data_IF_062320010231
#
_entry.id   IF_062320010231
#
_cell.length_a   1.000
_cell.length_b   1.000
_cell.length_c   1.000
_cell.angle_alpha   90.00
_cell.angle_beta   90.00
_cell.angle_gamma   90.00
#
_symmetry.space_group_name_H-M   'P 1'
#
loop_
_entity.id
_entity.type
_entity.pdbx_description
1 polymer ?
#
# COMPACT_ATOMS: atom_id res chain seq x y z
N UNK A 1 54.20 1.45 -1.21
CA UNK A 1 53.63 0.92 -0.37
C UNK A 1 51.49 1.73 0.25
N UNK A 2 50.75 1.31 -0.62
CA UNK A 2 49.41 1.80 -0.91
C UNK A 2 48.68 1.05 0.29
N UNK A 3 48.88 1.91 1.42
CA UNK A 3 47.01 1.35 2.30
C UNK A 3 46.38 1.54 1.81
N UNK A 4 45.84 0.79 1.32
CA UNK A 4 43.90 0.37 1.11
C UNK A 4 43.37 1.10 2.39
N UNK A 5 42.81 1.82 2.85
CA UNK A 5 41.82 1.61 4.01
C UNK A 5 40.81 1.09 3.60
N UNK A 6 40.30 -0.04 4.09
CA UNK A 6 39.13 -0.95 3.39
C UNK A 6 38.16 -0.81 4.92
N UNK A 7 37.56 0.49 4.73
CA UNK A 7 36.96 0.65 5.52
C UNK A 7 35.83 -0.18 6.02
N UNK A 8 35.27 -1.21 6.99
CA UNK A 8 34.91 -1.85 7.35
C UNK A 8 33.40 -1.05 7.30
N UNK A 9 32.54 -1.30 6.26
CA UNK A 9 31.46 -0.55 6.81
C UNK A 9 30.28 -1.75 7.80
N UNK A 10 30.11 -1.27 9.02
CA UNK A 10 29.27 -2.31 9.55
C UNK A 10 28.30 -2.90 8.97
N UNK A 11 28.08 -4.16 8.74
CA UNK A 11 27.21 -4.96 8.44
C UNK A 11 25.63 -4.57 8.85
N UNK A 12 24.43 -4.36 8.17
CA UNK A 12 22.73 -4.42 9.16
C UNK A 12 22.05 -5.54 8.44
N UNK A 13 20.78 -5.72 9.60
CA UNK A 13 20.20 -6.81 9.70
C UNK A 13 19.24 -6.47 8.59
N UNK A 14 18.87 -7.40 7.32
CA UNK A 14 17.82 -7.29 6.49
C UNK A 14 16.83 -8.48 6.48
N UNK A 15 15.60 -8.94 5.85
CA UNK A 15 14.87 -9.51 5.52
C UNK A 15 15.16 -9.55 3.97
N UNK A 16 16.29 -11.20 3.30
CA UNK A 16 16.53 -11.07 1.75
C UNK A 16 15.34 -12.48 1.45
N UNK A 17 14.79 -11.80 0.54
CA UNK A 17 13.83 -13.07 -0.15
C UNK A 17 14.77 -13.19 -1.39
N UNK A 18 14.90 -14.75 -0.94
CA UNK A 18 16.06 -15.52 -1.98
C UNK A 18 15.20 -16.51 -3.50
N UNK A 19 14.24 -15.91 -3.91
CA UNK A 19 13.40 -16.82 -4.53
C UNK A 19 11.61 -16.51 -4.79
N UNK A 20 11.11 -17.23 -5.34
CA UNK A 20 9.93 -17.76 -5.42
C UNK A 20 9.23 -19.22 -4.63
N UNK A 21 7.96 -18.86 -3.85
CA UNK A 21 8.25 -19.57 -2.75
C UNK A 21 7.43 -19.37 -1.37
N UNK A 22 7.32 -20.86 -0.17
CA UNK A 22 6.97 -20.04 0.94
C UNK A 22 7.96 -18.94 1.71
N UNK A 23 7.74 -19.20 2.89
CA UNK A 23 8.07 -18.53 4.27
C UNK A 23 9.73 -19.11 4.54
N UNK A 24 10.34 -20.52 3.64
CA UNK A 24 11.29 -20.50 3.92
C UNK A 24 12.35 -19.91 2.73
N UNK A 25 12.00 -18.75 1.69
CA UNK A 25 12.65 -17.94 0.96
C UNK A 25 13.22 -16.89 1.85
N UNK A 26 12.47 -16.37 3.34
CA UNK A 26 12.75 -15.18 3.75
C UNK A 26 14.00 -15.50 5.04
N UNK A 27 14.86 -14.64 4.95
CA UNK A 27 16.27 -14.94 5.41
C UNK A 27 16.75 -13.65 5.97
N UNK A 28 16.29 -13.80 7.18
CA UNK A 28 16.94 -12.18 8.27
C UNK A 28 18.60 -12.66 8.66
N UNK A 29 19.26 -12.26 7.95
CA UNK A 29 20.81 -12.35 7.98
C UNK A 29 21.11 -10.53 8.07
N UNK A 30 22.72 -10.52 8.07
CA UNK A 30 23.31 -9.25 7.61
C UNK A 30 23.50 -9.08 6.14
N UNK A 31 23.96 -7.85 5.63
CA UNK A 31 23.89 -7.51 4.74
C UNK A 31 24.70 -6.34 4.61
N UNK A 32 25.26 -6.01 3.54
CA UNK A 32 26.18 -4.43 3.46
C UNK A 32 25.34 -3.00 3.62
N UNK A 33 25.69 -2.02 3.96
CA UNK A 33 25.02 -1.22 4.28
C UNK A 33 24.72 -0.37 2.80
N UNK A 34 23.86 -0.05 2.00
CA UNK A 34 23.55 0.37 0.77
C UNK A 34 24.35 1.77 0.88
N UNK A 35 25.22 1.67 -0.64
CA UNK A 35 26.11 2.50 -1.06
C UNK A 35 24.85 3.72 -1.61
N UNK A 36 25.11 5.02 -1.70
CA UNK A 36 24.36 5.96 -2.19
C UNK A 36 25.01 6.30 -3.66
N UNK A 37 24.45 6.65 -4.23
CA UNK A 37 24.36 7.32 -5.79
C UNK A 37 23.62 8.34 -5.75
N UNK A 38 24.02 9.08 -6.85
CA UNK A 38 23.20 10.47 -6.79
C UNK A 38 22.03 10.20 -7.42
N UNK A 39 21.51 11.50 -6.42
CA UNK A 39 20.15 11.76 -6.15
C UNK A 39 19.40 10.71 -5.15
N UNK A 40 20.26 9.87 -4.24
CA UNK A 40 20.11 8.98 -3.51
C UNK A 40 19.92 9.65 -2.28
N UNK A 41 18.83 8.94 -1.23
CA UNK A 41 19.70 9.20 0.18
C UNK A 41 19.21 7.84 1.25
N UNK A 42 20.37 7.90 2.53
CA UNK A 42 20.04 6.57 3.04
C UNK A 42 18.93 6.72 4.19
N UNK A 43 18.36 5.94 4.83
CA UNK A 43 16.81 5.82 5.30
C UNK A 43 17.26 4.80 6.76
N UNK A 44 17.22 5.27 8.06
CA UNK A 44 17.03 4.10 9.10
C UNK A 44 15.72 4.39 9.42
N UNK A 45 15.28 2.76 8.84
CA UNK A 45 13.81 2.33 8.45
C UNK A 45 13.39 2.06 10.01
N UNK A 46 12.60 3.13 10.48
CA UNK A 46 11.91 2.86 12.34
C UNK A 46 10.46 1.53 12.16
N UNK A 47 10.14 1.69 10.83
CA UNK A 47 9.15 0.82 10.54
C UNK A 47 8.41 0.51 9.31
N UNK A 48 8.28 -0.35 9.13
CA UNK A 48 7.88 -0.69 7.71
C UNK A 48 6.41 -1.86 7.55
N UNK A 49 5.24 -1.50 7.13
CA UNK A 49 4.04 -2.08 6.96
C UNK A 49 4.21 -3.42 6.44
N UNK A 50 3.20 -4.55 6.47
CA UNK A 50 2.74 -5.66 5.91
C UNK A 50 2.01 -5.60 5.17
N UNK A 51 2.24 -5.78 4.15
CA UNK A 51 1.55 -5.76 2.54
C UNK A 51 1.38 -6.94 1.86
N UNK A 52 -0.12 -7.49 1.16
CA UNK A 52 -0.19 -8.50 0.28
C UNK A 52 0.78 -8.51 -0.83
N UNK A 53 1.16 -7.06 -1.02
CA UNK A 53 2.35 -7.10 -2.17
C UNK A 53 3.58 -8.06 -2.21
N UNK A 54 4.51 -7.89 -0.75
CA UNK A 54 5.02 -8.43 -0.74
C UNK A 54 4.69 -10.25 -0.88
N UNK A 55 3.75 -10.60 -0.05
CA UNK A 55 3.33 -11.68 -0.45
C UNK A 55 3.18 -12.19 -1.32
N UNK A 56 2.51 -11.54 -2.23
CA UNK A 56 2.14 -12.00 -3.83
C UNK A 56 3.36 -11.85 -4.63
N UNK A 57 4.41 -10.69 -4.13
CA UNK A 57 5.82 -11.23 -4.92
C UNK A 57 6.52 -12.21 -4.78
N UNK A 58 6.56 -12.70 -3.66
CA UNK A 58 7.37 -13.76 -3.47
C UNK A 58 6.78 -14.94 -3.67
N UNK A 59 5.23 -15.27 -3.49
CA UNK A 59 4.16 -16.30 -4.36
C UNK A 59 4.67 -16.34 -5.91
N UNK A 60 5.03 -15.06 -6.52
CA UNK A 60 4.90 -14.98 -8.45
C UNK A 60 3.93 -14.84 -8.74
N UNK A 61 3.02 -14.37 -7.97
CA UNK A 61 1.25 -14.02 -8.66
C UNK A 61 1.36 -12.98 -9.86
N UNK A 62 2.38 -11.84 -9.93
CA UNK A 62 2.39 -11.14 -10.98
C UNK A 62 3.06 -11.32 -12.06
N UNK A 63 3.88 -12.53 -12.12
CA UNK A 63 4.32 -12.98 -13.45
C UNK A 63 3.46 -13.55 -14.38
N UNK A 64 2.30 -13.73 -14.10
CA UNK A 64 0.87 -14.16 -14.92
C UNK A 64 -0.08 -12.90 -15.24
N UNK A 65 0.42 -11.66 -14.52
CA UNK A 65 -0.29 -10.61 -14.83
C UNK A 65 0.51 -9.18 -16.31
N UNK A 66 0.00 -8.23 -15.88
CA UNK A 66 0.75 -7.08 -17.13
C UNK A 66 2.25 -6.57 -16.45
N UNK A 67 2.36 -7.02 -15.02
CA UNK A 67 3.76 -6.60 -14.71
C UNK A 67 5.12 -7.27 -15.37
N UNK A 68 5.79 -6.39 -16.28
CA UNK A 68 6.77 -6.44 -16.96
C UNK A 68 8.39 -6.59 -16.73
N UNK A 69 8.46 -6.42 -15.70
CA UNK A 69 9.63 -6.22 -14.69
C UNK A 69 9.69 -8.00 -14.33
N UNK A 70 11.19 -8.67 -14.26
CA UNK A 70 11.45 -9.85 -13.50
C UNK A 70 11.77 -9.39 -11.91
N UNK A 71 11.29 -10.15 -11.49
CA UNK A 71 11.79 -9.80 -9.84
C UNK A 71 12.78 -10.16 -9.29
N UNK A 72 13.59 -8.96 -8.81
CA UNK A 72 15.11 -9.27 -9.02
C UNK A 72 15.94 -9.82 -7.95
N UNK A 73 14.81 -11.11 -7.94
CA UNK A 73 15.62 -12.16 -6.59
C UNK A 73 17.34 -12.38 -6.72
N UNK A 74 18.31 -12.36 -5.77
CA UNK A 74 17.41 -11.94 -4.52
C UNK A 74 17.37 -10.62 -3.90
N UNK A 75 16.55 -10.15 -3.36
CA UNK A 75 16.73 -8.60 -2.79
C UNK A 75 15.60 -8.42 -1.41
N UNK A 76 15.94 -7.74 -1.35
CA UNK A 76 14.86 -7.21 0.63
C UNK A 76 13.86 -6.86 -0.32
N UNK A 77 12.51 -7.07 -0.06
CA UNK A 77 11.21 -6.68 0.08
C UNK A 77 11.22 -5.35 1.42
N UNK A 78 9.44 -5.12 1.26
CA UNK A 78 8.89 -4.14 1.90
C UNK A 78 8.74 -2.69 1.21
N UNK A 79 7.51 -2.61 0.95
CA UNK A 79 6.79 -1.17 -0.02
C UNK A 79 6.37 0.30 1.28
N UNK A 80 6.19 -0.45 2.15
CA UNK A 80 5.87 0.84 3.22
C UNK A 80 7.03 0.74 4.03
N UNK A 81 7.35 2.25 4.50
CA UNK A 81 8.75 3.19 5.25
C UNK A 81 8.59 4.00 5.85
N UNK A 82 8.91 4.19 7.32
CA UNK A 82 8.75 5.97 7.73
C UNK A 82 9.96 4.67 8.26
N UNK A 83 11.05 6.36 8.53
CA UNK A 83 12.63 6.20 8.81
C UNK A 83 12.79 7.31 9.23
N UNK A 84 13.72 7.75 9.15
CA UNK A 84 15.10 8.81 9.45
C UNK A 84 16.23 9.00 8.67
N UNK A 85 16.26 10.31 7.50
CA UNK A 85 17.12 10.16 6.81
C UNK A 85 18.48 10.23 7.32
N UNK A 86 19.27 9.34 7.42
CA UNK A 86 20.90 9.31 7.89
C UNK A 86 22.20 10.20 6.90
N UNK A 87 21.71 9.95 5.87
CA UNK A 87 22.64 10.51 4.69
C UNK A 87 22.16 10.89 3.63
N UNK A 88 22.96 11.93 3.08
CA UNK A 88 22.05 12.08 1.49
C UNK A 88 23.80 12.14 0.83
N UNK A 89 23.55 11.51 -0.82
CA UNK A 89 24.30 11.90 -2.03
C UNK A 89 24.63 13.41 -1.78
N UNK A 90 23.71 14.27 -2.30
CA UNK A 90 23.72 15.19 -2.88
C UNK A 90 23.93 16.26 -1.41
N UNK A 91 24.47 17.65 -1.60
CA UNK A 91 24.42 18.24 -0.59
C UNK A 91 23.04 19.02 -0.58
N UNK A 92 22.35 19.16 -1.85
CA UNK A 92 21.30 19.92 -2.17
C UNK A 92 20.11 19.09 -1.23
N UNK A 93 20.47 17.51 -0.83
CA UNK A 93 19.45 17.11 0.32
C UNK A 93 19.74 17.49 1.18
N UNK A 94 21.31 17.71 1.77
CA UNK A 94 21.32 17.98 3.47
C UNK A 94 20.25 18.61 4.29
N UNK A 95 19.31 18.71 3.74
CA UNK A 95 18.33 19.52 5.10
C UNK A 95 17.06 18.80 5.37
N UNK A 96 17.40 17.29 4.22
CA UNK A 96 16.82 16.07 5.21
C UNK A 96 17.59 15.51 6.15
N UNK A 97 18.46 15.46 6.15
CA UNK A 97 19.21 15.15 7.03
C UNK A 97 18.43 15.03 9.06
N UNK A 98 18.34 13.41 9.41
CA UNK A 98 17.40 13.87 10.81
C UNK A 98 16.39 14.00 10.54
N UNK A 99 15.49 14.30 9.37
CA UNK A 99 13.91 14.50 9.35
C UNK A 99 13.31 12.67 8.90
N UNK A 100 12.36 13.15 10.10
CA UNK A 100 11.60 11.86 9.90
C UNK A 100 10.26 11.96 8.86
N UNK A 101 10.37 10.56 8.15
CA UNK A 101 9.77 10.88 6.65
C UNK A 101 9.08 9.82 6.39
N UNK A 102 8.07 9.71 4.96
CA UNK A 102 7.33 8.87 4.54
C UNK A 102 8.22 8.43 3.18
N UNK A 103 8.12 7.38 2.73
CA UNK A 103 8.32 6.75 1.28
C UNK A 103 7.63 6.91 0.20
N UNK A 104 7.61 7.44 -0.75
CA UNK A 104 6.36 7.23 -2.05
C UNK A 104 6.88 5.75 -2.54
N UNK A 105 6.26 4.45 -1.93
CA UNK A 105 6.63 3.28 -2.65
C UNK A 105 6.70 3.14 -4.32
N UNK A 106 5.17 3.80 -4.36
CA UNK A 106 4.99 3.57 -6.56
C UNK A 106 5.80 5.18 -6.62
N UNK A 107 7.14 4.63 -7.53
CA UNK A 107 7.89 5.91 -7.98
C UNK A 107 7.48 5.86 -9.42
N UNK A 108 7.64 7.07 -10.13
CA UNK A 108 7.66 7.09 -11.91
C UNK A 108 9.02 8.21 -11.92
N UNK A 109 10.11 7.23 -12.49
CA UNK A 109 11.17 7.11 -13.06
C UNK A 109 11.05 8.49 -14.09
N UNK A 110 10.23 8.12 -15.25
CA UNK A 110 9.77 9.19 -16.43
C UNK A 110 9.06 10.28 -16.35
N UNK A 111 8.92 10.59 -14.84
CA UNK A 111 7.78 11.67 -14.86
C UNK A 111 5.87 11.06 -14.50
N UNK A 112 5.35 11.72 -14.34
CA UNK A 112 4.05 12.00 -13.78
C UNK A 112 3.03 11.92 -15.53
N UNK A 113 3.57 11.96 -16.34
CA UNK A 113 3.26 12.11 -17.82
C UNK A 113 3.35 10.45 -18.41
N UNK A 114 4.43 9.60 -17.93
CA UNK A 114 4.29 8.29 -18.30
C UNK A 114 3.60 7.42 -17.51
N UNK A 115 2.91 6.47 -18.06
CA UNK A 115 2.49 5.28 -17.15
C UNK A 115 3.05 4.36 -16.40
N UNK A 116 4.57 4.31 -16.95
CA UNK A 116 5.77 3.74 -16.37
C UNK A 116 6.01 3.92 -14.34
N UNK A 117 6.39 2.76 -14.17
CA UNK A 117 6.14 2.93 -12.43
C UNK A 117 6.98 1.92 -12.08
N UNK A 118 7.68 1.96 -10.96
CA UNK A 118 8.81 1.05 -10.05
C UNK A 118 8.02 0.66 -8.94
N UNK A 119 8.15 0.11 -8.25
CA UNK A 119 7.88 -0.20 -6.96
C UNK A 119 9.07 -0.66 -6.08
N UNK A 120 8.90 0.26 -4.51
CA UNK A 120 10.11 -0.11 -3.72
C UNK A 120 10.11 -1.86 -2.65
N UNK A 121 10.61 -2.47 -2.82
CA UNK A 121 10.61 -3.76 -2.22
C UNK A 121 9.72 -4.70 -3.23
N UNK A 122 9.82 -4.31 -4.52
CA UNK A 122 9.20 -5.60 -5.73
C UNK A 122 9.92 -5.37 -6.69
N UNK A 123 11.00 -3.87 -7.57
CA UNK A 123 11.68 -4.02 -8.38
C UNK A 123 12.76 -3.16 -8.07
N UNK A 124 13.26 -3.28 -6.95
CA UNK A 124 14.50 -2.67 -6.19
C UNK A 124 14.13 -2.72 -4.47
N UNK A 125 15.32 -3.12 -4.19
CA UNK A 125 15.50 -3.38 -2.47
C UNK A 125 14.77 -2.09 -1.40
N UNK A 126 13.33 -2.81 -0.57
CA UNK A 126 12.59 -2.16 -0.15
C UNK A 126 13.40 -2.17 1.79
N UNK A 127 11.97 -1.51 2.50
CA UNK A 127 12.24 -1.19 3.73
C UNK A 127 11.57 -2.77 4.79
N UNK A 128 12.34 -4.12 4.46
CA UNK A 128 12.42 -4.79 5.50
C UNK A 128 13.99 -4.79 5.71
N UNK A 129 14.92 -3.95 6.44
CA UNK A 129 16.20 -3.79 6.82
C UNK A 129 15.99 -2.44 7.67
N UNK A 130 17.39 -2.67 8.21
CA UNK A 130 17.33 -1.62 9.54
C UNK A 130 17.74 0.28 8.90
N UNK A 131 18.26 -0.04 6.99
CA UNK A 131 17.76 1.05 6.17
C UNK A 131 17.92 0.67 4.99
N UNK A 132 17.58 1.86 4.77
CA UNK A 132 16.99 1.59 2.54
C UNK A 132 17.64 2.72 2.09
N UNK A 133 17.76 2.69 1.03
CA UNK A 133 18.19 3.82 -0.28
C UNK A 133 16.98 4.19 -1.30
N UNK A 134 17.20 5.46 -0.89
CA UNK A 134 15.60 5.63 -2.12
C UNK A 134 16.52 6.86 -3.16
N UNK A 135 15.38 7.48 -3.84
CA UNK A 135 15.36 8.96 -4.30
C UNK A 135 15.05 9.93 -3.57
N UNK A 136 15.99 11.11 -3.25
CA UNK A 136 15.61 12.15 -2.48
C UNK A 136 14.11 12.60 -2.75
N UNK A 137 13.86 12.84 -3.72
CA UNK A 137 12.63 13.05 -4.23
C UNK A 137 11.27 11.93 -3.91
N UNK A 138 11.66 11.28 -3.92
CA UNK A 138 10.18 10.23 -3.15
C UNK A 138 10.50 9.58 -1.91
N UNK A 139 10.66 10.84 -1.02
CA UNK A 139 10.91 11.27 0.40
C UNK A 139 10.04 12.61 1.09
N UNK A 140 9.41 12.39 1.69
CA UNK A 140 8.43 13.14 2.26
C UNK A 140 8.87 13.27 4.01
N UNK A 141 9.48 14.59 4.04
CA UNK A 141 9.51 14.91 5.69
C UNK A 141 7.83 14.85 6.15
N UNK A 142 7.92 14.39 7.31
CA UNK A 142 6.34 14.42 7.91
C UNK A 142 6.40 15.13 9.97
N UNK A 143 5.39 15.68 9.82
CA UNK A 143 5.49 16.67 11.19
C UNK A 143 4.56 15.97 11.50
N UNK A 144 4.17 14.81 12.99
CA UNK A 144 3.12 14.23 13.06
C UNK A 144 3.21 13.44 14.67
N UNK A 145 2.41 13.50 15.52
CA UNK A 145 2.58 12.97 16.89
C UNK A 145 2.44 11.40 16.82
N UNK A 146 2.01 11.17 15.47
CA UNK A 146 1.53 9.32 15.17
C UNK A 146 3.10 8.65 15.74
N UNK A 147 3.18 7.77 16.28
CA UNK A 147 4.16 6.52 16.39
C UNK A 147 4.82 6.44 15.04
N UNK A 148 6.08 5.78 15.08
CA UNK A 148 6.87 5.27 13.94
C UNK A 148 5.45 3.84 13.13
N UNK A 149 5.26 3.18 13.95
CA UNK A 149 4.27 2.07 13.39
C UNK A 149 3.21 2.91 12.88
N UNK A 150 2.45 3.70 13.27
CA UNK A 150 1.35 4.37 13.05
C UNK A 150 1.96 4.81 11.27
N UNK A 151 2.84 5.48 11.17
CA UNK A 151 3.40 6.43 10.17
C UNK A 151 4.08 4.94 9.41
N UNK A 152 4.75 4.17 9.76
CA UNK A 152 5.13 2.89 8.82
C UNK A 152 3.90 2.14 7.96
N UNK A 153 2.69 2.44 8.89
CA UNK A 153 1.43 1.75 8.19
C UNK A 153 0.56 1.96 6.77
N UNK A 154 1.49 3.71 6.58
CA UNK A 154 0.63 4.19 5.62
C UNK A 154 0.62 4.16 4.18
N UNK A 155 2.56 4.28 3.40
CA UNK A 155 2.90 4.39 2.29
C UNK A 155 1.71 3.48 1.26
N UNK A 156 2.09 2.05 1.51
CA UNK A 156 1.37 1.51 0.21
C UNK A 156 0.20 1.89 0.79
N UNK A 157 -0.63 1.31 1.40
CA UNK A 157 -2.17 0.78 1.92
C UNK A 157 -3.17 1.84 1.74
N UNK A 158 -2.38 3.31 2.14
CA UNK A 158 -2.93 4.50 1.84
C UNK A 158 -2.81 5.12 0.82
N UNK A 159 -1.64 4.85 0.16
CA UNK A 159 -1.74 5.51 -1.03
C UNK A 159 -2.30 4.82 -2.20
N UNK A 160 -2.13 3.48 -2.04
CA UNK A 160 -3.23 2.57 -3.23
C UNK A 160 -4.83 3.20 -2.76
N UNK A 161 -5.01 3.90 -1.82
CA UNK A 161 -6.76 3.85 -1.93
C UNK A 161 -6.64 5.53 -2.17
N UNK A 162 -6.11 6.59 -1.49
CA UNK A 162 -5.92 7.56 -2.53
C UNK A 162 -6.11 7.68 -3.74
N UNK A 163 -5.13 6.88 -4.68
CA UNK A 163 -5.03 6.85 -6.04
C UNK A 163 -6.08 6.45 -6.60
N UNK A 164 -7.11 5.18 -6.04
CA UNK A 164 -8.38 4.99 -6.14
C UNK A 164 -9.41 5.79 -6.26
N UNK A 165 -9.71 6.54 -4.82
CA UNK A 165 -10.33 7.63 -4.85
C UNK A 165 -9.98 8.55 -5.67
N UNK A 166 -8.84 9.03 -5.80
CA UNK A 166 -8.73 10.35 -6.61
C UNK A 166 -9.03 9.89 -8.53
N UNK A 167 -8.14 9.03 -9.19
CA UNK A 167 -8.62 8.43 -10.55
C UNK A 167 -10.58 8.33 -10.23
N UNK A 168 -10.75 7.63 -9.47
CA UNK A 168 -12.14 7.45 -9.79
C UNK A 168 -13.17 9.05 -9.28
N UNK A 169 -12.59 9.83 -8.79
CA UNK A 169 -12.85 11.58 -8.89
C UNK A 169 -14.26 11.47 -8.16
N UNK A 170 -13.81 10.77 -6.49
CA UNK A 170 -14.81 10.76 -5.36
C UNK A 170 -15.20 12.32 -5.28
N UNK A 171 -16.49 12.61 -5.68
CA UNK A 171 -16.61 13.96 -4.77
C UNK A 171 -17.78 14.31 -3.60
N UNK A 172 -18.13 14.94 -2.89
CA UNK A 172 -19.09 15.44 -2.06
C UNK A 172 -20.37 14.94 -2.16
N UNK A 173 -20.93 14.15 -1.75
CA UNK A 173 -22.51 13.61 -2.09
C UNK A 173 -22.72 12.65 -2.64
N UNK A 174 -21.41 11.87 -3.35
CA UNK A 174 -21.84 10.86 -4.14
C UNK A 174 -21.99 9.32 -3.01
N UNK A 175 -22.35 8.59 -3.68
CA UNK A 175 -22.42 7.10 -2.39
C UNK A 175 -21.49 6.55 -3.18
N UNK A 176 -20.33 5.72 -1.96
CA UNK A 176 -19.43 4.73 -2.49
C UNK A 176 -19.31 3.68 -1.83
N UNK A 177 -19.57 2.82 -2.87
CA UNK A 177 -19.32 1.38 -2.34
C UNK A 177 -17.99 0.92 -2.14
N UNK A 178 -17.32 0.19 -0.68
CA UNK A 178 -16.00 -0.69 -0.50
C UNK A 178 -16.25 -1.48 -0.56
N UNK A 179 -15.27 -2.24 -1.29
CA UNK A 179 -14.73 -3.65 -1.19
C UNK A 179 -14.02 -4.16 -0.19
N UNK A 180 -13.72 -5.13 0.49
CA UNK A 180 -12.78 -5.35 1.50
C UNK A 180 -12.52 -4.64 2.68
N UNK A 181 -13.43 -3.73 2.90
CA UNK A 181 -13.50 -2.72 3.90
C UNK A 181 -12.16 -2.65 5.08
N UNK A 182 -12.42 -3.66 5.46
CA UNK A 182 -11.35 -4.50 7.10
C UNK A 182 -10.02 -4.51 6.41
N UNK A 183 -9.69 -4.61 5.56
CA UNK A 183 -7.97 -4.54 4.97
C UNK A 183 -7.03 -3.44 4.99
N UNK A 184 -5.79 -3.33 4.78
CA UNK A 184 -5.54 -1.75 4.93
C UNK A 184 -6.24 -1.00 3.90
N UNK A 185 -5.77 -1.45 2.66
CA UNK A 185 -6.04 -0.56 1.44
C UNK A 185 -8.02 -0.17 1.76
N UNK A 186 -8.80 -1.20 1.77
CA UNK A 186 -10.34 -0.69 1.69
C UNK A 186 -10.67 -0.13 2.84
N UNK A 187 -9.76 -0.31 4.16
CA UNK A 187 -10.09 1.07 5.79
C UNK A 187 -9.61 2.48 5.71
N UNK A 188 -8.70 2.38 4.97
CA UNK A 188 -8.30 3.86 4.16
C UNK A 188 -9.21 4.37 2.84
N UNK A 189 -9.73 3.72 1.87
CA UNK A 189 -10.84 4.12 0.89
C UNK A 189 -11.84 4.65 2.15
N UNK A 190 -12.45 3.86 2.46
CA UNK A 190 -13.37 4.48 3.77
C UNK A 190 -13.32 5.33 4.00
N UNK A 191 -12.41 5.80 4.76
CA UNK A 191 -11.72 7.12 5.64
C UNK A 191 -11.67 8.26 4.52
N UNK A 192 -11.16 8.12 3.77
CA UNK A 192 -10.48 8.98 2.37
C UNK A 192 -12.07 9.27 1.55
N UNK A 193 -12.60 8.20 1.28
CA UNK A 193 -13.67 8.71 1.05
C UNK A 193 -14.76 10.01 1.97
N UNK A 194 -14.84 9.28 3.32
CA UNK A 194 -14.93 10.28 4.21
C UNK A 194 -15.02 11.46 4.00
N UNK A 195 -13.45 11.59 4.30
CA UNK A 195 -12.89 13.32 3.97
C UNK A 195 -12.91 14.16 2.52
N UNK A 196 -13.78 13.23 1.72
CA UNK A 196 -14.23 13.89 0.33
C UNK A 196 -16.04 14.12 0.74
N UNK A 197 -16.09 13.96 1.83
CA UNK A 197 -17.91 14.22 1.79
C UNK A 197 -18.60 12.94 1.58
N UNK A 198 -17.99 11.81 0.48
CA UNK A 198 -18.92 10.75 0.37
C UNK A 198 -20.02 10.26 1.17
N UNK A 199 -21.09 9.48 1.12
CA UNK A 199 -21.86 8.84 1.99
C UNK A 199 -21.07 7.16 1.56
N UNK A 200 -20.38 6.05 2.57
CA UNK A 200 -19.65 5.54 2.02
C UNK A 200 -20.45 3.78 3.12
N UNK A 201 -20.68 3.21 1.91
CA UNK A 201 -21.22 1.63 1.90
C UNK A 201 -20.12 0.32 1.88
N UNK A 202 -19.37 -0.32 2.90
CA UNK A 202 -18.30 -0.93 3.46
C UNK A 202 -19.15 -2.53 3.05
N UNK A 203 -18.62 -3.46 2.02
CA UNK A 203 -18.88 -4.69 2.03
C UNK A 203 -17.74 -5.57 2.90
N UNK A 204 -18.09 -6.09 4.68
CA UNK A 204 -17.00 -6.63 5.54
C UNK A 204 -17.72 -7.81 6.12
N UNK A 205 -16.60 -8.78 6.39
CA UNK A 205 -17.07 -10.01 6.75
C UNK A 205 -18.21 -9.22 8.48
N UNK A 206 -18.77 -10.28 8.57
CA UNK A 206 -19.45 -10.02 9.57
C UNK A 206 -18.98 -10.00 10.90
N UNK A 207 -18.00 -10.71 11.34
CA UNK A 207 -17.12 -10.42 12.98
C UNK A 207 -16.49 -8.98 13.02
N UNK A 208 -16.48 -8.08 11.64
CA UNK A 208 -15.53 -6.71 11.37
C UNK A 208 -16.94 -5.70 11.27
N UNK A 209 -17.60 -5.62 11.19
CA UNK A 209 -19.09 -4.62 10.77
C UNK A 209 -18.56 -3.75 11.76
N UNK A 210 -18.82 -4.00 13.10
CA UNK A 210 -19.07 -2.62 14.34
C UNK A 210 -17.60 -2.02 13.83
N UNK A 211 -16.42 -2.73 13.79
CA UNK A 211 -15.07 -1.68 13.95
C UNK A 211 -15.21 -1.20 12.22
N UNK A 212 -15.30 -1.28 11.27
CA UNK A 212 -15.85 -0.31 9.77
C UNK A 212 -16.24 0.47 10.14
N UNK A 213 -17.64 -0.04 11.03
CA UNK A 213 -18.91 1.30 11.05
C UNK A 213 -17.85 2.19 11.87
N UNK A 214 -16.94 2.46 13.16
CA UNK A 214 -16.45 3.07 13.68
C UNK A 214 -15.03 3.62 13.15
N UNK A 215 -14.51 3.16 12.42
CA UNK A 215 -13.68 3.55 11.26
C UNK A 215 -14.33 4.67 10.43
N UNK A 216 -15.69 4.86 10.12
CA UNK A 216 -16.20 6.16 9.21
C UNK A 216 -17.22 5.39 8.06
N UNK A 217 -17.47 4.30 7.91
CA UNK A 217 -18.06 3.72 6.93
C UNK A 217 -20.07 3.87 7.45
N UNK A 218 -20.39 4.54 6.69
CA UNK A 218 -21.97 4.65 6.94
C UNK A 218 -23.04 3.47 7.39
N UNK A 219 -22.68 2.80 6.02
CA UNK A 219 -23.47 1.45 6.54
C UNK A 219 -22.50 0.04 6.08
N UNK A 220 -23.00 -0.94 6.29
CA UNK A 220 -22.10 -2.14 6.33
C UNK A 220 -23.07 -3.42 5.78
N UNK A 221 -22.62 -3.84 5.02
CA UNK A 221 -22.96 -5.20 4.53
C UNK A 221 -21.80 -6.39 4.41
N UNK A 222 -22.50 -7.82 4.61
CA UNK A 222 -21.89 -8.86 4.81
C UNK A 222 -21.35 -9.08 3.63
N UNK A 223 -20.04 -9.59 3.26
CA UNK A 223 -19.61 -9.85 2.38
C UNK A 223 -20.32 -10.96 1.93
N UNK A 224 -21.26 -11.94 2.73
CA UNK A 224 -20.92 -13.64 2.28
C UNK A 224 -23.04 -13.66 1.73
N UNK A 225 -23.20 -12.51 2.18
CA UNK A 225 -24.56 -12.13 0.99
C UNK A 225 -24.83 -11.57 -0.54
N UNK A 226 -25.89 -11.85 -0.99
CA UNK A 226 -26.16 -11.43 -2.29
C UNK A 226 -26.40 -9.70 -2.05
N UNK A 227 -24.79 -9.06 -2.22
CA UNK A 227 -24.69 -7.60 -2.93
C UNK A 227 -26.47 -7.03 -3.76
N UNK A 228 -26.63 -7.22 -4.58
CA UNK A 228 -28.02 -6.78 -5.17
C UNK A 228 -29.12 -6.60 -4.58
N UNK A 229 -29.63 -8.14 -3.64
CA UNK A 229 -30.66 -8.23 -3.23
C UNK A 229 -30.50 -7.54 -1.52
N UNK A 230 -29.27 -7.38 -1.11
CA UNK A 230 -29.09 -6.35 -0.25
C UNK A 230 -29.32 -4.56 -0.58
N UNK A 231 -28.67 -4.43 -1.21
CA UNK A 231 -28.24 -3.10 -1.50
C UNK A 231 -29.24 -2.47 -2.96
N UNK A 232 -29.81 -3.04 -3.51
CA UNK A 232 -29.94 -2.72 -4.62
C UNK A 232 -29.51 -2.71 -6.03
N UNK A 233 -29.95 -2.04 -6.96
CA UNK A 233 -29.46 -1.83 -8.50
C UNK A 233 -29.31 -0.35 -8.68
N UNK A 234 -28.50 0.14 -8.96
CA UNK A 234 -28.25 1.61 -9.80
C UNK A 234 -28.36 2.73 -8.54
N UNK A 235 -27.99 2.23 -7.55
CA UNK A 235 -27.57 2.97 -5.81
C UNK A 235 -26.31 3.37 -5.53
N UNK A 236 -25.14 3.03 -6.28
CA UNK A 236 -23.84 3.81 -6.07
C UNK A 236 -23.36 4.57 -7.32
N UNK A 237 -22.47 5.74 -6.67
CA UNK A 237 -21.86 6.13 -8.01
C UNK A 237 -20.62 5.84 -8.46
N UNK A 238 -19.67 5.14 -7.30
CA UNK A 238 -18.50 4.72 -7.29
C UNK A 238 -18.41 3.41 -6.64
N UNK A 239 -17.85 2.04 -6.87
CA UNK A 239 -17.45 1.13 -6.19
C UNK A 239 -15.75 0.66 -6.38
N UNK A 240 -15.26 0.55 -5.40
CA UNK A 240 -13.82 0.89 -4.80
C UNK A 240 -13.46 -0.57 -4.08
N UNK A 241 -13.25 -1.54 -5.45
CA UNK A 241 -12.77 -2.94 -4.93
C UNK A 241 -11.42 -3.28 -5.59
N UNK A 242 -10.66 -4.01 -4.18
CA UNK A 242 -9.66 -4.26 -3.84
C UNK A 242 -9.75 -6.03 -3.06
N UNK A 243 -10.51 -6.77 -4.13
CA UNK A 243 -10.98 -7.92 -3.58
C UNK A 243 -11.11 -8.61 -5.11
N UNK A 244 -11.86 -7.96 -5.92
CA UNK A 244 -12.50 -8.96 -7.20
C UNK A 244 -12.81 -10.33 -6.85
N UNK A 245 -12.78 -11.00 -7.96
CA UNK A 245 -13.65 -13.04 -7.60
C UNK A 245 -14.76 -12.42 -8.29
N UNK A 246 -16.24 -13.45 -7.25
CA UNK A 246 -17.40 -13.64 -8.08
C UNK A 246 -18.03 -12.73 -7.71
N UNK A 247 -17.90 -11.27 -6.92
CA UNK A 247 -18.69 -10.32 -6.37
C UNK A 247 -18.78 -9.15 -7.54
N UNK A 248 -17.54 -9.44 -8.39
CA UNK A 248 -17.79 -7.90 -9.44
C UNK A 248 -19.06 -7.97 -10.61
N UNK A 249 -19.43 -8.94 -10.95
CA UNK A 249 -20.43 -8.87 -11.53
C UNK A 249 -21.71 -8.59 -10.72
N UNK A 250 -22.09 -8.51 -9.58
CA UNK A 250 -22.87 -7.74 -8.46
C UNK A 250 -22.52 -6.32 -8.34
N UNK A 251 -21.62 -6.02 -8.21
CA UNK A 251 -20.58 -4.51 -7.47
C UNK A 251 -21.02 -3.88 -9.30
N UNK A 252 -20.83 -4.43 -10.43
CA UNK A 252 -21.61 -3.74 -11.48
C UNK A 252 -22.96 -3.06 -11.54
N UNK A 253 -23.50 -3.98 -11.01
CA UNK A 253 -25.33 -4.10 -11.45
C UNK A 253 -25.70 -2.68 -10.09
N UNK A 254 -24.81 -2.70 -8.96
CA UNK A 254 -25.06 -1.68 -8.04
C UNK A 254 -25.05 -0.57 -8.34
N UNK A 255 -23.90 -0.11 -9.62
CA UNK A 255 -23.30 1.17 -10.28
C UNK A 255 -24.97 1.84 -10.64
N UNK A 256 -25.06 3.25 -10.38
CA UNK A 256 -25.67 4.00 -11.45
C UNK A 256 -25.22 4.36 -13.17
N UNK A 257 -26.20 4.60 -13.52
CA UNK A 257 -25.65 4.99 -15.37
C UNK A 257 -24.42 6.22 -15.02
N UNK A 258 -23.28 6.22 -15.66
CA UNK A 258 -22.22 6.78 -15.57
C UNK A 258 -21.39 6.74 -14.28
N UNK A 259 -21.70 5.44 -13.43
CA UNK A 259 -20.86 5.13 -12.51
C UNK A 259 -19.68 4.70 -13.00
N UNK A 260 -18.68 4.43 -11.58
CA UNK A 260 -17.64 4.31 -11.68
C UNK A 260 -16.93 3.10 -11.14
N UNK A 261 -16.04 2.55 -11.52
CA UNK A 261 -15.20 0.93 -10.33
C UNK A 261 -14.13 0.87 -10.84
N UNK A 262 -13.13 1.45 -9.97
CA UNK A 262 -11.91 1.23 -9.83
C UNK A 262 -10.97 0.19 -8.64
N UNK A 263 -10.31 -0.66 -9.49
CA UNK A 263 -9.19 -1.49 -8.79
C UNK A 263 -7.79 -1.65 -8.88
N UNK A 264 -7.23 -2.05 -7.67
CA UNK A 264 -6.01 -1.99 -7.54
C UNK A 264 -5.39 -3.64 -7.29
N UNK A 265 -6.26 -4.29 -7.30
CA UNK A 265 -5.72 -5.36 -6.48
C UNK A 265 -7.02 -6.34 -6.43
N UNK A 266 -6.97 -7.98 -6.58
CA UNK A 266 -7.91 -8.80 -6.80
C UNK A 266 -7.62 -10.31 -5.59
N UNK A 267 -7.29 -9.79 -4.65
CA UNK A 267 -7.01 -11.18 -3.64
C UNK A 267 -8.13 -12.29 -3.87
N UNK A 268 -9.79 -12.28 -4.09
CA UNK A 268 -10.74 -12.82 -4.04
C UNK A 268 -10.26 -13.78 -5.89
N UNK A 269 -9.72 -13.08 -6.45
CA UNK A 269 -9.37 -13.62 -7.70
C UNK A 269 -9.39 -13.12 -8.69
N UNK A 270 -8.66 -13.19 -9.90
CA UNK A 270 -8.13 -11.76 -10.79
C UNK A 270 -9.12 -12.17 -12.18
N UNK A 271 -9.55 -13.75 -12.35
CA UNK A 271 -10.37 -13.80 -13.65
C UNK A 271 -11.66 -13.15 -13.09
N UNK A 272 -12.37 -12.15 -14.02
CA UNK A 272 -13.84 -12.19 -13.84
C UNK A 272 -14.71 -12.28 -14.99
N UNK A 273 -15.58 -12.58 -14.95
CA UNK A 273 -16.94 -12.42 -16.27
C UNK A 273 -17.33 -11.24 -16.18
N UNK A 274 -17.17 -9.99 -17.56
CA UNK A 274 -17.81 -8.78 -17.92
C UNK A 274 -19.33 -9.24 -18.65
N UNK A 275 -20.47 -8.81 -18.01
CA UNK A 275 -21.22 -8.45 -19.02
C UNK A 275 -21.55 -7.18 -19.88
N UNK A 276 -20.70 -7.23 -21.00
CA UNK A 276 -20.34 -6.06 -21.69
C UNK A 276 -21.56 -5.19 -21.35
N UNK A 277 -22.96 -5.76 -21.84
CA UNK A 277 -24.10 -4.61 -21.78
C UNK A 277 -24.44 -4.09 -20.81
N UNK A 278 -23.58 -4.68 -19.43
CA UNK A 278 -24.12 -3.48 -17.93
C UNK A 278 -22.76 -2.40 -18.46
N UNK A 279 -22.12 -3.05 -18.76
CA UNK A 279 -20.92 -1.88 -19.06
C UNK A 279 -21.54 -0.84 -20.13
N UNK A 280 -21.58 -0.97 -21.04
CA UNK A 280 -22.11 0.27 -22.21
C UNK A 280 -23.65 0.73 -22.28
N UNK A 281 -24.33 -0.22 -21.73
CA UNK A 281 -25.85 -0.05 -21.33
C UNK A 281 -25.90 1.02 -20.48
N UNK A 282 -25.21 1.31 -19.16
CA UNK A 282 -25.10 1.84 -18.37
C UNK A 282 -23.76 3.24 -18.50
N UNK A 283 -23.13 2.81 -19.43
CA UNK A 283 -22.08 3.93 -19.54
C UNK A 283 -20.92 3.88 -18.53
N UNK A 284 -20.76 2.57 -17.71
CA UNK A 284 -19.63 2.82 -16.98
C UNK A 284 -18.23 2.92 -17.27
N UNK A 285 -17.87 3.36 -16.62
CA UNK A 285 -16.04 3.71 -16.72
C UNK A 285 -15.12 2.81 -15.69
N UNK A 286 -14.80 1.47 -16.38
CA UNK A 286 -13.54 0.87 -15.30
C UNK A 286 -12.41 1.25 -15.46
N UNK A 287 -12.07 1.36 -14.14
CA UNK A 287 -10.49 1.97 -13.54
C UNK A 287 -9.59 1.28 -13.38
N UNK A 288 -8.13 0.26 -13.72
CA UNK A 288 -7.35 0.04 -13.31
C UNK A 288 -6.32 1.30 -12.55
N UNK A 289 -5.76 0.72 -11.17
CA UNK A 289 -4.85 1.62 -10.50
C UNK A 289 -3.91 1.28 -10.04
N UNK A 290 -2.56 1.28 -10.57
CA UNK A 290 -1.61 0.71 -10.03
C UNK A 290 -1.07 2.26 -10.15
N UNK A 291 -0.13 2.65 -11.33
CA UNK A 291 0.81 3.93 -10.84
C UNK A 291 -0.31 4.86 -10.49
N UNK A 292 0.96 5.99 -9.53
CA UNK A 292 0.20 6.66 -8.97
C UNK A 292 0.32 8.17 -9.58
N UNK A 293 -0.81 9.06 -9.45
CA UNK A 293 -0.94 10.09 -9.82
C UNK A 293 -0.01 11.34 -8.81
N UNK A 294 0.14 12.36 -9.95
CA UNK A 294 1.57 13.36 -8.36
C UNK A 294 0.81 13.59 -7.45
N UNK A 295 -0.58 14.19 -7.25
CA UNK A 295 -0.78 14.62 -6.09
C UNK A 295 -1.18 13.93 -4.97
N UNK A 296 -0.81 12.27 -4.98
CA UNK A 296 -1.59 11.52 -4.45
C UNK A 296 -0.71 11.23 -2.99
N UNK A 297 0.61 11.30 -2.96
CA UNK A 297 1.39 11.06 -1.69
C UNK A 297 1.66 12.55 -1.36
N UNK A 298 1.59 13.92 -1.45
CA UNK A 298 1.29 14.76 -1.23
C UNK A 298 0.52 15.49 -0.34
N UNK A 299 -0.71 14.66 -0.55
CA UNK A 299 -1.82 14.73 -0.37
C UNK A 299 -2.32 14.06 0.70
N UNK A 300 -1.77 12.94 0.73
CA UNK A 300 -1.58 11.74 2.18
C UNK A 300 -0.98 12.31 3.03
N UNK A 301 0.03 13.29 2.88
CA UNK A 301 0.88 13.84 4.05
C UNK A 301 0.32 14.58 4.41
N UNK A 302 -0.47 15.78 3.81
CA UNK A 302 -1.42 16.78 4.14
C UNK A 302 -2.42 16.17 5.21
N UNK A 303 -3.42 14.61 4.61
CA UNK A 303 -4.07 14.27 5.95
C UNK A 303 -3.66 13.93 6.93
N UNK A 304 -2.71 13.30 7.09
CA UNK A 304 -1.85 13.19 8.04
C UNK A 304 -1.70 13.80 9.10
N UNK A 305 -1.01 15.43 8.66
CA UNK A 305 -0.71 16.54 9.65
C UNK A 305 -1.69 16.88 10.13
N UNK A 306 -2.80 16.90 9.22
CA UNK A 306 -3.91 18.00 9.55
C UNK A 306 -5.12 16.87 10.53
N UNK A 307 -4.60 15.56 10.97
CA UNK A 307 -4.86 14.50 11.48
C UNK A 307 -6.46 13.95 10.89
N UNK A 308 -6.89 14.16 9.44
CA UNK A 308 -8.13 14.26 9.04
C UNK A 308 -8.26 12.60 8.56
N UNK A 309 -7.08 11.74 8.63
CA UNK A 309 -7.37 10.32 8.98
C UNK A 309 -6.57 9.78 9.84
N UNK A 310 -7.04 8.34 10.52
CA UNK A 310 -6.11 7.90 11.42
C UNK A 310 -5.51 6.20 11.15
N UNK A 311 -4.29 6.34 11.70
CA UNK A 311 -3.53 5.10 11.48
C UNK A 311 -4.72 3.58 11.96
N UNK A 312 -4.66 2.79 10.69
CA UNK A 312 -5.05 1.18 12.04
C UNK A 312 -3.39 -0.09 11.81
N UNK A 313 -3.18 0.25 12.56
CA UNK A 313 -2.21 -0.57 13.71
C UNK A 313 -3.14 -1.96 14.17
N UNK A 314 -3.04 -2.93 13.57
CA UNK A 314 -3.76 -4.00 14.46
C UNK A 314 -2.66 -4.75 15.21
N UNK A 315 -1.15 -4.76 14.66
CA UNK A 315 -0.08 -5.51 15.43
C UNK A 315 1.55 -4.96 14.94
N UNK A 316 2.38 -5.20 15.85
CA UNK A 316 3.97 -4.96 15.68
C UNK A 316 4.30 -6.02 15.99
N UNK A 317 5.72 -6.33 14.87
CA UNK A 317 6.69 -7.28 15.14
C UNK A 317 7.68 -7.11 15.37
N UNK A 318 8.96 -7.59 15.46
CA UNK A 318 10.03 -7.31 15.27
C UNK A 318 10.58 -7.87 13.92
N UNK A 319 10.85 -7.39 12.91
CA UNK A 319 11.73 -7.77 11.85
C UNK A 319 12.25 -9.05 11.59
N UNK A 320 12.69 -9.28 12.22
CA UNK A 320 12.98 -10.94 12.47
C UNK A 320 11.99 -12.05 12.37
N UNK A 321 10.93 -11.58 12.61
CA UNK A 321 9.81 -12.45 13.06
C UNK A 321 8.52 -12.35 11.74
N UNK A 322 9.15 -11.80 10.83
CA UNK A 322 8.56 -11.74 9.40
C UNK A 322 7.55 -12.43 9.24
N UNK A 323 8.53 -14.40 9.14
CA UNK A 323 7.81 -15.01 8.41
C UNK A 323 6.28 -15.91 9.50
N UNK A 324 6.64 -15.35 10.83
CA UNK A 324 5.56 -15.54 11.87
C UNK A 324 4.34 -14.49 11.18
N UNK A 325 4.93 -12.89 11.27
CA UNK A 325 3.86 -11.74 10.78
C UNK A 325 2.72 -11.98 9.66
N UNK A 326 3.89 -12.23 8.46
CA UNK A 326 2.93 -12.52 7.62
C UNK A 326 2.06 -13.66 7.31
N UNK A 327 2.55 -15.45 8.40
CA UNK A 327 1.37 -16.23 8.41
C UNK A 327 0.25 -15.84 8.94
N UNK A 328 0.43 -15.06 10.52
CA UNK A 328 -0.95 -14.45 11.02
C UNK A 328 -1.88 -13.18 10.07
N UNK A 329 -0.92 -12.61 9.29
CA UNK A 329 -1.52 -11.38 8.31
C UNK A 329 -2.62 -12.46 7.25
N UNK A 330 -2.10 -13.84 6.49
CA UNK A 330 -2.67 -14.62 5.87
C UNK A 330 -4.50 -14.98 6.07
N UNK A 331 -4.25 -15.22 8.11
CA UNK A 331 -5.64 -15.50 8.32
C UNK A 331 -6.63 -14.72 8.23
N UNK A 332 -6.20 -13.14 7.86
CA UNK A 332 -7.54 -11.75 7.82
C UNK A 332 -8.26 -12.24 9.06
N UNK A 333 -8.13 -12.29 9.94
CA UNK A 333 -8.58 -11.94 11.06
C UNK A 333 -8.52 -10.58 11.86
N UNK A 334 -7.25 -9.71 11.61
CA UNK A 334 -7.45 -8.82 11.68
C UNK A 334 -8.48 -7.45 11.17
N UNK A 335 -8.35 -6.28 11.92
CA UNK A 335 -8.47 -5.08 10.94
C UNK A 335 -7.43 -4.10 10.68
N UNK A 336 -7.02 -3.48 9.66
CA UNK A 336 -5.87 -2.95 9.27
C UNK A 336 -4.58 -3.89 9.09
N UNK A 337 -3.76 -3.48 9.72
CA UNK A 337 -2.00 -3.11 9.40
C UNK A 337 -1.45 -4.12 10.17
N UNK A 338 -0.23 -4.63 9.94
CA UNK A 338 0.70 -5.36 10.52
C UNK A 338 2.24 -4.61 10.34
N UNK A 339 2.80 -4.59 11.43
CA UNK A 339 4.39 -3.65 10.65
C UNK A 339 5.14 -4.60 11.72
N UNK A 340 6.34 -4.09 10.73
CA UNK A 340 7.65 -4.84 11.23
C UNK A 340 8.24 -3.14 11.74
N UNK A 341 9.28 -3.89 13.01
CA UNK A 341 9.81 -2.82 13.73
C UNK A 341 11.76 -3.16 13.63
N UNK A 342 12.59 -2.88 13.02
CA UNK A 342 13.99 -3.07 12.59
C UNK A 342 14.19 -3.32 13.82
N UNK A 343 14.73 -3.74 15.05
CA UNK A 343 15.96 -3.48 15.99
C UNK A 343 17.53 -2.70 15.18
N UNK A 344 17.44 -1.64 16.48
CA UNK A 344 19.01 -1.11 15.88
C UNK A 344 19.59 -1.44 17.22
N UNK A 345 21.08 -1.69 17.45
CA UNK A 345 21.91 -1.52 18.17
C UNK A 345 21.73 0.02 18.78
N UNK A 346 22.24 -0.11 19.80
CA UNK A 346 21.91 1.65 20.26
C UNK A 346 24.01 2.14 20.15
#
# INVERSE_FOLDING_TARGET
>A
MSFSIVSSVKPVKAVVTTGNGGFDKLHYREVPLPELGAGEVLIKVLAAGVNNTEINTRLGWYSGGGWHIPTPFPFIQGTDCCGIVTQTFDSADAALIGRRVLVRPCMRPDGFSSMLNIWMGSDFDGAFAQYVKVPANEVFPIESSWTDAELGSIPCSYGSAENMVQRSRVVSGEHVLVAGASGGVGSAVVQLAKVRGATVTAIVGKSKMDEVLRIGADFVVDRDSDIVSELGEECFDVVIDNVGGPHFAGELNTLKRGGRYASSGAIGGPLVNLDLRTMYLKDLTLIGCTAWDEPVFPQLVSYIESNRIKPLVAKTFPLADIAHAQKEFLEKKHVGKFVLIPQHDE
#
